data_IF_099283986824
#
_entry.id   IF_099283986824
#
_cell.length_a   1.000
_cell.length_b   1.000
_cell.length_c   1.000
_cell.angle_alpha   90.00
_cell.angle_beta   90.00
_cell.angle_gamma   90.00
#
_symmetry.space_group_name_H-M   'P 1'
#
loop_
_entity.id
_entity.type
_entity.pdbx_description
1 polymer ?
#
# COMPACT_ATOMS: atom_id res chain seq x y z
N UNK A 1 -31.17 -15.34 11.80
CA UNK A 1 -29.31 -16.14 12.10
C UNK A 1 -28.84 -14.74 12.90
N UNK A 2 -27.89 -15.04 13.68
CA UNK A 2 -27.94 -14.14 13.96
C UNK A 2 -26.09 -14.27 14.17
N UNK A 3 -25.69 -12.55 13.69
CA UNK A 3 -24.65 -12.12 13.40
C UNK A 3 -23.43 -12.22 14.72
N UNK A 4 -22.88 -12.68 14.43
CA UNK A 4 -21.67 -12.73 15.80
C UNK A 4 -20.57 -11.51 16.09
N UNK A 5 -20.17 -11.22 16.85
CA UNK A 5 -18.96 -9.96 16.82
C UNK A 5 -17.62 -10.16 16.44
N UNK A 6 -17.59 -11.56 16.19
CA UNK A 6 -16.30 -12.62 15.50
C UNK A 6 -16.79 -12.76 14.29
N UNK A 7 -17.22 -12.22 13.04
CA UNK A 7 -17.72 -12.43 11.70
C UNK A 7 -17.47 -11.14 11.25
N UNK A 8 -16.94 -10.38 11.84
CA UNK A 8 -16.13 -8.80 11.20
C UNK A 8 -14.66 -8.89 11.71
N UNK A 9 -14.12 -9.89 12.44
CA UNK A 9 -12.78 -9.98 12.59
C UNK A 9 -11.79 -10.96 11.59
N UNK A 10 -11.08 -10.21 11.41
CA UNK A 10 -10.03 -10.93 9.72
C UNK A 10 -9.73 -11.87 10.25
N UNK A 11 -10.04 -12.82 9.71
CA UNK A 11 -9.63 -14.58 9.70
C UNK A 11 -8.10 -14.96 9.37
N UNK A 12 -8.05 -16.34 9.37
CA UNK A 12 -6.52 -17.13 8.50
C UNK A 12 -6.72 -17.36 7.05
N UNK A 13 -8.49 -17.34 6.86
CA UNK A 13 -8.80 -17.45 5.51
C UNK A 13 -9.24 -15.97 4.77
N UNK A 14 -8.63 -14.89 5.08
CA UNK A 14 -8.18 -13.32 5.13
C UNK A 14 -7.34 -13.16 4.51
N UNK A 15 -5.96 -14.05 5.50
CA UNK A 15 -4.39 -13.55 5.25
C UNK A 15 -4.21 -14.71 3.81
N UNK A 16 -4.43 -15.75 3.71
CA UNK A 16 -4.33 -16.78 2.68
C UNK A 16 -5.08 -15.90 1.13
N UNK A 17 -6.20 -15.36 1.58
CA UNK A 17 -6.48 -14.80 0.14
C UNK A 17 -6.31 -13.39 -0.03
N UNK A 18 -5.40 -12.59 0.96
CA UNK A 18 -4.73 -11.53 0.74
C UNK A 18 -3.59 -11.41 0.02
N UNK A 19 -2.68 -12.58 0.23
CA UNK A 19 -1.59 -13.41 0.19
C UNK A 19 -1.27 -13.92 -1.00
N UNK A 20 -2.16 -14.75 -1.32
CA UNK A 20 -2.68 -14.85 -3.25
C UNK A 20 -3.16 -14.14 -3.71
N UNK A 21 -3.96 -13.08 -3.50
CA UNK A 21 -4.06 -11.78 -4.32
C UNK A 21 -3.47 -11.16 -4.44
N UNK A 22 -2.29 -10.77 -3.56
CA UNK A 22 -0.60 -9.79 -4.07
C UNK A 22 -0.10 -10.49 -4.95
N UNK A 23 -0.02 -11.46 -4.62
CA UNK A 23 1.59 -12.88 -5.61
C UNK A 23 0.49 -12.88 -6.76
N UNK A 24 -0.88 -12.79 -7.30
CA UNK A 24 -1.15 -12.94 -8.80
C UNK A 24 -0.93 -11.39 -9.05
N UNK A 25 -1.54 -10.23 -8.92
CA UNK A 25 -1.02 -8.96 -8.83
C UNK A 25 0.37 -8.95 -9.16
N UNK A 26 1.24 -9.40 -8.32
CA UNK A 26 2.76 -9.47 -8.90
C UNK A 26 3.31 -9.92 -10.09
N UNK A 27 2.61 -10.96 -9.87
CA UNK A 27 2.36 -12.20 -11.58
C UNK A 27 2.13 -11.56 -12.94
N UNK A 28 1.30 -10.56 -12.81
CA UNK A 28 0.28 -10.16 -13.85
C UNK A 28 1.09 -8.79 -14.02
N UNK A 29 1.75 -8.12 -13.30
CA UNK A 29 2.12 -7.24 -13.33
C UNK A 29 3.47 -7.68 -14.01
N UNK A 30 4.44 -8.23 -13.58
CA UNK A 30 5.86 -9.11 -14.11
C UNK A 30 5.46 -9.60 -15.26
N UNK A 31 4.64 -10.35 -15.94
CA UNK A 31 4.05 -10.93 -16.83
C UNK A 31 3.77 -9.77 -17.71
N UNK A 32 3.09 -9.03 -17.80
CA UNK A 32 2.97 -7.73 -18.69
C UNK A 32 3.80 -7.31 -19.27
N UNK A 33 4.71 -7.07 -17.96
CA UNK A 33 6.48 -6.13 -18.17
C UNK A 33 6.98 -6.72 -19.25
N UNK A 34 6.85 -8.49 -19.14
CA UNK A 34 7.88 -9.26 -19.55
C UNK A 34 7.17 -9.53 -21.29
N UNK A 35 6.28 -9.39 -21.63
CA UNK A 35 5.07 -9.40 -22.88
C UNK A 35 5.65 -8.10 -23.54
N UNK A 36 5.79 -7.10 -22.66
CA UNK A 36 6.05 -5.41 -23.19
C UNK A 36 7.83 -5.67 -23.90
N UNK A 37 8.38 -5.90 -22.45
CA UNK A 37 10.25 -6.20 -23.05
C UNK A 37 10.07 -6.98 -24.20
N UNK A 38 9.43 -8.06 -24.68
CA UNK A 38 9.51 -9.03 -25.74
C UNK A 38 8.86 -8.20 -26.97
N UNK A 39 8.21 -7.08 -26.82
CA UNK A 39 7.11 -6.16 -27.78
C UNK A 39 6.56 -7.24 -28.28
N UNK A 40 5.80 -7.99 -27.31
CA UNK A 40 4.23 -8.53 -27.92
C UNK A 40 2.67 -7.89 -28.08
N UNK A 41 3.51 -6.95 -26.76
CA UNK A 41 2.11 -5.43 -26.30
C UNK A 41 2.94 -4.35 -26.30
N UNK A 42 1.88 -3.28 -26.97
CA UNK A 42 2.22 -2.11 -26.64
C UNK A 42 2.67 -1.07 -25.47
N UNK A 43 3.42 -0.48 -24.88
CA UNK A 43 3.79 -0.18 -23.85
C UNK A 43 3.22 0.63 -22.84
N UNK A 44 2.29 1.05 -24.22
CA UNK A 44 1.15 1.89 -23.48
C UNK A 44 0.25 1.38 -22.34
N UNK A 45 -0.06 -0.28 -22.65
CA UNK A 45 -1.14 -0.93 -22.03
C UNK A 45 -0.52 -1.00 -20.64
N UNK A 46 0.47 -0.93 -20.33
CA UNK A 46 1.10 -1.38 -18.99
C UNK A 46 0.66 -0.15 -18.23
N UNK A 47 0.50 0.76 -18.32
CA UNK A 47 -0.07 1.96 -17.69
C UNK A 47 -1.71 1.63 -16.85
N UNK A 48 -1.98 1.09 -18.05
CA UNK A 48 -3.65 0.61 -17.47
C UNK A 48 -3.73 -0.20 -16.61
N UNK A 49 -2.77 -1.38 -16.87
CA UNK A 49 -2.42 -2.08 -15.79
C UNK A 49 -2.33 -2.12 -14.63
N UNK A 50 -1.18 -1.02 -14.78
CA UNK A 50 -0.50 -0.75 -13.43
C UNK A 50 -1.87 -0.08 -12.70
N UNK A 51 -2.55 0.99 -13.09
CA UNK A 51 -3.32 1.94 -13.05
C UNK A 51 -4.67 1.12 -12.35
N UNK A 52 -4.88 -0.40 -12.64
CA UNK A 52 -5.97 -1.26 -11.79
C UNK A 52 -6.00 -1.83 -11.21
N UNK A 53 -4.25 -2.46 -10.90
CA UNK A 53 -3.96 -3.60 -10.12
C UNK A 53 -2.93 -3.26 -8.91
N UNK A 54 -2.10 -2.04 -9.22
CA UNK A 54 -1.68 -2.10 -8.06
C UNK A 54 -1.84 -1.32 -6.75
N UNK A 55 -3.09 -0.36 -6.96
CA UNK A 55 -4.12 -0.08 -5.55
C UNK A 55 -4.85 -1.42 -5.13
N UNK A 56 -4.82 -1.90 -5.64
CA UNK A 56 -5.59 -3.45 -4.87
C UNK A 56 -4.72 -4.58 -4.11
N UNK A 57 -2.94 -4.03 -5.17
CA UNK A 57 -1.84 -4.81 -4.38
C UNK A 57 -1.51 -3.71 -2.82
N UNK A 58 -1.60 -2.66 -3.08
CA UNK A 58 -0.86 -1.93 -2.00
C UNK A 58 -2.00 -2.18 -0.84
N UNK A 59 -3.79 -2.06 -1.13
CA UNK A 59 -4.06 -2.09 0.09
C UNK A 59 -4.37 -3.82 0.48
N UNK A 60 -4.29 -4.89 -0.18
CA UNK A 60 -3.84 -5.97 0.37
C UNK A 60 -2.92 -6.69 1.19
N UNK A 61 -1.42 -5.85 0.47
CA UNK A 61 -0.11 -5.55 1.52
C UNK A 61 -0.56 -5.00 2.52
N UNK A 62 -1.18 -3.65 2.46
CA UNK A 62 -1.60 -2.66 4.16
C UNK A 62 -1.97 -3.79 4.64
N UNK A 63 -3.39 -4.83 4.46
CA UNK A 63 -4.13 -5.55 5.22
C UNK A 63 -3.26 -6.83 5.84
N UNK A 64 -2.58 -7.49 4.84
CA UNK A 64 -1.60 -8.20 5.71
C UNK A 64 -0.93 -7.77 6.75
N UNK A 65 -0.30 -6.06 6.72
CA UNK A 65 0.35 -5.65 7.87
C UNK A 65 -0.38 -5.92 9.21
N UNK A 66 -1.96 -5.91 9.24
CA UNK A 66 -2.36 -5.87 10.34
C UNK A 66 -2.59 -7.35 11.00
N UNK A 67 -2.62 -8.28 9.86
CA UNK A 67 -2.87 -10.02 10.38
C UNK A 67 -1.86 -10.37 10.44
N UNK A 68 -0.81 -9.89 10.16
CA UNK A 68 0.94 -11.21 10.10
C UNK A 68 2.05 -10.58 10.18
N UNK A 69 2.90 -10.67 10.81
CA UNK A 69 4.46 -10.43 11.28
C UNK A 69 5.21 -11.04 9.13
N UNK A 70 6.50 -10.43 9.44
CA UNK A 70 7.09 -11.17 8.29
C UNK A 70 7.64 -12.75 8.49
N UNK A 71 7.89 -13.14 9.73
CA UNK A 71 7.67 -14.84 9.80
C UNK A 71 6.77 -15.26 9.16
N UNK A 72 5.08 -15.23 9.53
CA UNK A 72 4.39 -16.34 9.03
C UNK A 72 3.46 -15.41 7.43
N UNK A 73 4.25 -14.99 6.79
CA UNK A 73 3.93 -15.07 5.31
C UNK A 73 5.00 -15.44 4.79
N UNK A 74 4.23 -15.89 3.45
CA UNK A 74 5.37 -16.45 2.22
C UNK A 74 6.68 -15.78 2.06
N UNK A 75 7.54 -16.20 1.62
CA UNK A 75 9.00 -15.39 1.66
C UNK A 75 8.55 -14.80 -0.12
N UNK A 76 7.67 -14.69 -0.92
CA UNK A 76 7.64 -13.67 -2.23
C UNK A 76 7.07 -12.58 -1.70
N UNK A 77 5.54 -12.88 -0.69
CA UNK A 77 5.40 -11.28 -0.16
C UNK A 77 6.03 -10.63 1.14
N UNK A 78 6.73 -11.27 1.34
CA UNK A 78 7.62 -11.11 1.97
C UNK A 78 8.71 -9.66 1.49
N UNK A 79 9.24 -10.21 0.06
CA UNK A 79 9.79 -9.57 -0.59
C UNK A 79 9.37 -8.28 -0.61
N UNK A 80 8.12 -7.91 -0.82
CA UNK A 80 7.35 -6.51 -1.55
C UNK A 80 8.06 -6.53 -3.04
N UNK A 81 8.00 -7.42 -4.11
CA UNK A 81 8.80 -7.45 -5.02
C UNK A 81 8.83 -6.65 -6.27
N UNK A 82 7.37 -5.65 -5.85
CA UNK A 82 7.30 -4.21 -7.11
C UNK A 82 8.50 -3.63 -6.85
N UNK A 83 9.58 -3.24 -8.29
CA UNK A 83 10.23 -1.93 -7.80
C UNK A 83 10.10 -0.50 -8.29
N UNK A 84 9.22 -0.07 -7.14
CA UNK A 84 9.14 1.26 -7.02
C UNK A 84 10.62 2.02 -7.16
N UNK A 85 11.68 1.55 -6.69
CA UNK A 85 13.15 2.81 -6.47
C UNK A 85 14.24 1.50 -5.95
N UNK A 86 15.37 1.70 -6.39
CA UNK A 86 16.02 0.83 -5.69
C UNK A 86 16.29 1.28 -4.35
N UNK A 87 15.93 2.14 -3.39
CA UNK A 87 15.84 2.45 -1.98
C UNK A 87 14.75 2.25 -1.31
N UNK A 88 14.00 0.91 -1.41
CA UNK A 88 13.06 0.23 -0.94
C UNK A 88 12.99 -0.55 0.12
N UNK A 89 12.32 -0.53 1.56
CA UNK A 89 12.52 -1.08 2.78
C UNK A 89 11.63 -2.55 2.31
N UNK A 90 11.83 -3.18 2.97
CA UNK A 90 10.81 -4.50 3.26
C UNK A 90 9.64 -4.80 4.04
N UNK A 91 9.23 -5.89 3.77
CA UNK A 91 7.47 -5.53 4.67
C UNK A 91 8.28 -5.88 6.16
N UNK A 92 8.93 -6.05 6.73
CA UNK A 92 8.90 -6.06 8.30
C UNK A 92 9.39 -4.58 8.62
N UNK A 93 10.42 -3.66 7.93
CA UNK A 93 10.68 -2.17 8.38
C UNK A 93 9.04 -1.60 8.09
N UNK A 94 8.36 -1.80 6.93
CA UNK A 94 7.11 -1.18 6.10
C UNK A 94 5.78 -1.35 7.21
N UNK A 95 5.59 -2.31 7.79
CA UNK A 95 4.81 -2.83 8.54
C UNK A 95 5.41 -2.10 10.06
N UNK A 96 6.73 -1.55 10.35
CA UNK A 96 6.90 -1.18 11.83
C UNK A 96 6.67 0.09 11.84
N UNK A 97 6.74 0.80 10.62
CA UNK A 97 6.31 1.95 10.14
C UNK A 97 5.20 2.17 10.44
N UNK A 98 4.17 1.14 10.13
CA UNK A 98 3.18 1.69 9.38
C UNK A 98 2.33 1.05 11.22
N UNK A 99 2.50 0.58 12.17
CA UNK A 99 2.39 0.19 13.19
C UNK A 99 2.16 1.56 13.93
N UNK A 100 3.61 1.87 13.95
CA UNK A 100 4.04 3.09 14.40
C UNK A 100 3.06 4.93 14.23
N UNK A 101 2.39 4.72 12.88
CA UNK A 101 1.92 5.20 12.05
C UNK A 101 0.23 5.55 12.84
N UNK A 102 -0.62 3.86 13.26
CA UNK A 102 -1.09 3.79 13.82
C UNK A 102 -1.59 4.00 15.41
N UNK A 103 -0.47 3.97 15.90
CA UNK A 103 -0.12 4.52 17.34
C UNK A 103 0.19 5.80 17.44
N UNK A 104 0.53 6.87 16.12
CA UNK A 104 0.57 8.30 16.32
C UNK A 104 -0.05 8.70 15.21
N UNK A 105 -1.62 8.92 14.86
CA UNK A 105 -1.46 9.19 13.12
C UNK A 105 -2.14 10.58 13.47
N UNK A 106 -1.10 11.19 12.33
CA UNK A 106 -0.94 12.54 11.92
C UNK A 106 -0.50 13.64 13.36
N UNK A 107 0.15 13.12 13.86
CA UNK A 107 1.43 13.50 15.35
C UNK A 107 2.70 14.31 14.85
N UNK A 108 3.02 14.52 15.13
CA UNK A 108 4.63 15.54 15.06
C UNK A 108 5.14 13.98 15.64
N UNK A 109 5.03 12.74 16.10
CA UNK A 109 5.85 11.36 15.77
C UNK A 109 5.54 10.56 15.20
N UNK A 110 4.20 10.64 14.55
CA UNK A 110 3.98 9.81 13.72
C UNK A 110 5.48 9.71 12.41
N UNK A 111 6.15 8.57 12.27
CA UNK A 111 6.70 8.67 10.92
C UNK A 111 6.44 8.88 9.65
N UNK A 112 5.37 9.42 9.20
CA UNK A 112 4.95 9.80 8.24
C UNK A 112 4.50 11.36 7.57
N UNK A 113 4.62 12.22 9.16
CA UNK A 113 4.37 13.11 9.78
C UNK A 113 4.98 13.93 8.20
N UNK A 114 5.76 13.71 7.68
CA UNK A 114 6.78 14.85 6.74
C UNK A 114 5.64 14.74 5.54
N UNK A 115 5.04 14.05 5.59
CA UNK A 115 3.71 14.37 4.29
C UNK A 115 2.35 14.55 4.69
N UNK A 116 2.02 14.34 5.94
CA UNK A 116 0.72 14.69 6.39
C UNK A 116 0.66 16.27 6.83
N UNK A 117 1.75 16.61 7.47
CA UNK A 117 2.00 17.73 8.16
C UNK A 117 2.20 19.05 7.68
N UNK A 118 2.28 18.84 6.28
CA UNK A 118 2.97 20.09 5.60
C UNK A 118 2.20 20.64 4.42
N UNK A 119 1.09 20.30 4.51
CA UNK A 119 0.20 21.08 3.95
C UNK A 119 0.37 20.05 2.36
N UNK A 120 -1.15 20.57 1.17
CA UNK A 120 -1.51 20.31 0.23
C UNK A 120 -0.17 19.69 -0.60
N UNK A 121 0.97 20.64 -0.88
CA UNK A 121 1.87 20.04 -1.99
C UNK A 121 3.32 19.58 -1.13
N UNK A 122 3.88 19.28 -0.04
CA UNK A 122 4.49 19.06 0.66
C UNK A 122 3.98 17.36 0.91
N UNK A 123 2.65 17.16 0.93
CA UNK A 123 2.05 15.79 0.99
C UNK A 123 2.42 15.28 -0.71
N UNK A 124 1.78 16.06 -1.57
CA UNK A 124 1.90 15.32 -2.71
C UNK A 124 3.07 15.07 -3.36
N UNK A 125 4.38 15.99 -2.31
CA UNK A 125 5.82 15.57 -3.32
C UNK A 125 6.43 15.00 -2.27
N UNK A 126 5.64 14.85 -1.29
CA UNK A 126 6.38 13.52 0.20
C UNK A 126 5.82 12.37 -0.76
N UNK A 127 4.27 11.72 -0.92
CA UNK A 127 4.15 10.52 -1.84
C UNK A 127 4.71 10.08 -2.69
N UNK A 128 5.12 10.96 -3.70
CA UNK A 128 5.91 10.56 -5.08
C UNK A 128 7.61 10.05 -4.35
N UNK A 129 8.15 10.45 -3.11
CA UNK A 129 9.13 9.98 -2.94
C UNK A 129 9.12 9.61 -1.21
N UNK A 130 7.87 8.32 -0.80
CA UNK A 130 7.86 7.84 0.42
C UNK A 130 8.59 6.89 0.42
N UNK A 131 8.98 5.69 -0.42
CA UNK A 131 9.70 4.59 -0.97
C UNK A 131 11.08 5.09 -0.48
N UNK A 132 11.96 6.01 -0.64
CA UNK A 132 12.85 6.76 -0.91
C UNK A 132 13.03 7.46 0.98
N UNK A 133 12.21 8.28 1.26
CA UNK A 133 12.54 8.93 2.54
C UNK A 133 12.25 7.58 4.05
N UNK A 134 11.56 7.12 3.80
CA UNK A 134 10.86 6.27 4.65
C UNK A 134 12.55 4.95 4.69
N UNK A 135 13.40 4.75 3.48
CA UNK A 135 14.28 3.86 3.74
C UNK A 135 15.35 4.49 4.37
N UNK A 136 16.06 5.75 3.88
CA UNK A 136 17.00 6.76 4.56
C UNK A 136 16.50 7.70 6.06
N UNK A 137 15.00 7.28 6.41
CA UNK A 137 14.70 7.71 7.76
C UNK A 137 15.08 6.23 8.59
N UNK A 138 14.64 4.85 7.98
CA UNK A 138 14.70 4.49 8.68
C UNK A 138 16.67 3.83 9.30
N UNK A 139 17.11 3.84 8.27
CA UNK A 139 18.56 3.35 8.26
C UNK A 139 19.14 4.36 9.06
N UNK A 140 18.75 6.20 9.29
CA UNK A 140 18.90 6.63 9.97
C UNK A 140 18.34 6.04 11.62
N UNK A 141 17.55 5.91 11.42
CA UNK A 141 16.85 5.32 12.83
C UNK A 141 17.54 3.65 14.07
N UNK A 142 18.30 3.14 12.26
CA UNK A 142 18.70 1.52 12.92
C UNK A 142 19.95 2.01 13.05
N UNK A 143 20.65 3.02 12.81
CA UNK A 143 22.54 3.42 12.61
C UNK A 143 23.02 2.88 11.92
N UNK A 144 22.44 2.52 10.38
CA UNK A 144 22.88 1.91 9.29
C UNK A 144 22.56 1.11 8.57
N UNK A 145 22.87 1.24 7.12
CA UNK A 145 22.14 0.19 6.14
C UNK A 145 22.75 -1.49 6.40
N UNK A 146 23.35 -1.65 7.29
CA UNK A 146 24.03 -2.93 7.22
C UNK A 146 22.79 -3.74 8.61
N UNK A 147 21.93 -3.01 9.01
CA UNK A 147 21.23 -3.68 9.62
C UNK A 147 19.68 -3.40 9.13
N UNK A 148 19.54 -3.10 7.74
CA UNK A 148 18.46 -3.63 7.04
C UNK A 148 18.15 -5.15 6.54
N UNK A 149 17.16 -5.90 6.59
CA UNK A 149 16.49 -6.89 5.84
C UNK A 149 17.06 -7.23 5.08
N UNK A 150 17.61 -8.67 4.61
CA UNK A 150 18.29 -8.99 3.55
C UNK A 150 17.34 -8.68 2.08
N UNK A 151 15.75 -8.64 2.61
CA UNK A 151 14.65 -8.35 1.60
C UNK A 151 15.46 -6.80 0.67
N UNK A 152 15.74 -6.07 1.23
CA UNK A 152 16.10 -5.06 0.64
C UNK A 152 17.02 -5.14 -0.71
N UNK A 153 17.83 -6.30 -0.59
CA UNK A 153 19.32 -6.26 -1.54
C UNK A 153 18.55 -6.75 -2.30
N UNK A 154 17.37 -7.92 -2.72
CA UNK A 154 16.86 -8.56 -3.18
C UNK A 154 15.75 -7.33 -3.95
N UNK A 155 15.06 -6.44 -3.10
CA UNK A 155 14.13 -5.63 -3.77
C UNK A 155 15.11 -4.50 -4.72
N UNK A 156 16.35 -4.13 -4.45
CA UNK A 156 17.19 -3.52 -5.40
C UNK A 156 17.75 -4.45 -6.45
N UNK A 157 17.94 -5.58 -6.62
CA UNK A 157 18.21 -6.48 -7.17
C UNK A 157 17.40 -6.60 -8.73
N UNK A 158 16.11 -6.85 -7.85
CA UNK A 158 14.65 -6.92 -8.87
C UNK A 158 14.40 -5.25 -9.82
N UNK A 159 14.88 -4.47 -9.02
CA UNK A 159 15.15 -3.15 -9.88
C UNK A 159 15.54 -3.36 -10.92
N UNK A 160 17.04 -3.74 -10.37
CA UNK A 160 18.25 -3.46 -11.34
C UNK A 160 17.82 -4.45 -12.62
N UNK A 161 17.47 -5.73 -12.39
CA UNK A 161 17.06 -6.60 -13.32
C UNK A 161 15.84 -6.11 -14.42
N UNK A 162 15.24 -5.58 -13.64
CA UNK A 162 13.76 -4.73 -14.81
C UNK A 162 14.63 -3.95 -15.34
N UNK A 163 15.19 -3.21 -14.46
CA UNK A 163 16.09 -1.55 -15.65
C UNK A 163 16.94 -2.72 -16.88
N UNK A 164 17.70 -3.44 -16.56
CA UNK A 164 18.62 -4.00 -17.57
C UNK A 164 17.86 -4.63 -18.57
N UNK A 165 17.07 -5.33 -18.24
CA UNK A 165 16.35 -6.22 -19.03
C UNK A 165 15.57 -5.58 -20.07
N UNK A 166 14.77 -4.77 -19.72
CA UNK A 166 13.60 -3.66 -19.90
C UNK A 166 14.15 -2.61 -21.53
N UNK A 167 15.49 -1.97 -20.50
CA UNK A 167 16.07 -1.01 -21.38
C UNK A 167 14.63 0.51 -21.04
N UNK A 168 14.37 0.99 -22.27
CA UNK A 168 13.43 1.89 -22.62
C UNK A 168 12.06 1.42 -22.08
N UNK A 169 11.76 0.27 -21.73
CA UNK A 169 10.18 -0.21 -22.08
C UNK A 169 10.16 -0.12 -20.32
N UNK A 170 11.50 -0.25 -19.42
CA UNK A 170 11.10 -0.21 -18.21
C UNK A 170 10.78 1.37 -17.88
N UNK A 171 10.79 2.41 -18.36
CA UNK A 171 10.22 3.54 -17.97
C UNK A 171 8.51 3.32 -17.65
N UNK A 172 8.22 2.54 -18.72
CA UNK A 172 7.00 2.43 -19.37
C UNK A 172 6.09 1.77 -18.02
N UNK A 173 6.83 1.21 -17.38
CA UNK A 173 6.21 0.51 -16.19
C UNK A 173 6.87 0.96 -14.88
N UNK A 174 8.03 1.71 -14.71
CA UNK A 174 8.22 2.27 -13.70
C UNK A 174 7.42 3.40 -13.28
N UNK A 175 7.61 4.53 -14.37
CA UNK A 175 6.85 5.87 -14.24
C UNK A 175 5.17 5.70 -14.08
N UNK A 176 4.19 4.49 -14.13
CA UNK A 176 3.36 4.51 -14.42
C UNK A 176 3.44 3.73 -12.91
N UNK A 177 4.24 3.14 -12.18
CA UNK A 177 4.40 2.74 -11.14
C UNK A 177 4.32 3.54 -9.78
N UNK A 178 5.26 4.20 -10.34
CA UNK A 178 5.35 5.57 -8.68
C UNK A 178 4.05 6.34 -9.03
N UNK A 179 3.75 6.70 -10.34
CA UNK A 179 2.54 8.17 -10.17
C UNK A 179 1.26 7.50 -9.44
N UNK A 180 1.37 6.12 -9.70
CA UNK A 180 -0.39 5.36 -9.17
C UNK A 180 0.11 5.07 -7.67
N UNK A 181 1.63 4.71 -7.28
CA UNK A 181 1.50 4.60 -5.95
C UNK A 181 1.54 5.95 -5.25
N UNK A 182 2.12 7.05 -5.28
CA UNK A 182 2.03 8.52 -5.35
C UNK A 182 0.93 8.85 -4.85
N UNK A 183 -0.37 8.46 -6.26
CA UNK A 183 -1.89 8.89 -5.83
C UNK A 183 -2.11 8.28 -4.65
N UNK A 184 -2.06 7.13 -4.43
CA UNK A 184 -2.46 6.01 -3.72
C UNK A 184 -1.84 6.67 -2.20
N UNK A 185 -1.16 6.61 -2.06
CA UNK A 185 -0.45 7.49 -0.70
C UNK A 185 -0.83 8.94 -0.13
N UNK A 186 -1.16 9.31 -1.11
CA UNK A 186 -1.25 11.19 -1.19
C UNK A 186 -2.57 11.03 -0.82
N UNK A 187 -3.73 9.83 -1.69
CA UNK A 187 -4.84 10.01 -1.01
C UNK A 187 -5.22 9.24 -0.20
N UNK A 188 -4.18 8.49 0.69
CA UNK A 188 -4.71 7.91 1.91
C UNK A 188 -3.82 8.15 2.92
N UNK A 189 -2.87 9.01 2.86
CA UNK A 189 -2.07 9.29 4.40
C UNK A 189 -2.25 10.74 4.51
N UNK A 190 -2.50 11.74 3.10
CA UNK A 190 -3.09 12.87 3.23
C UNK A 190 -4.26 13.28 3.69
N UNK A 191 -5.40 12.74 2.32
CA UNK A 191 -6.43 13.65 2.33
C UNK A 191 -7.27 12.74 2.77
N UNK A 192 -7.09 11.28 3.49
CA UNK A 192 -7.49 11.03 4.85
C UNK A 192 -7.11 11.75 6.26
N UNK A 193 -6.29 12.16 6.01
CA UNK A 193 -5.89 12.46 7.41
C UNK A 193 -5.29 13.97 7.87
N UNK A 194 -5.94 14.81 7.00
CA UNK A 194 -5.93 16.26 6.89
C UNK A 194 -7.51 16.58 6.49
N UNK A 195 -8.18 17.22 6.97
CA UNK A 195 -9.76 18.29 6.83
C UNK A 195 -9.64 19.53 7.18
N UNK A 196 -9.82 20.74 6.46
CA UNK A 196 -10.28 21.96 6.50
C UNK A 196 -8.43 22.71 7.50
N UNK A 197 -7.34 21.56 7.04
CA UNK A 197 -6.06 22.22 7.92
C UNK A 197 -5.88 21.51 8.79
N UNK A 198 -6.59 20.48 9.64
CA UNK A 198 -6.83 20.09 10.81
C UNK A 198 -6.18 18.40 10.72
N UNK A 199 -5.40 18.34 11.35
CA UNK A 199 -4.85 16.68 11.34
C UNK A 199 -5.95 15.59 12.54
N UNK A 200 -5.79 14.79 11.75
CA UNK A 200 -7.10 13.55 12.03
C UNK A 200 -6.67 12.42 11.83
N UNK A 201 -8.11 11.46 11.38
CA UNK A 201 -7.88 10.25 11.24
C UNK A 201 -9.52 10.43 10.61
N UNK A 202 -9.60 10.38 8.88
CA UNK A 202 -11.06 10.77 8.71
C UNK A 202 -11.76 9.84 7.65
N UNK A 203 -13.29 9.63 8.01
CA UNK A 203 -13.85 8.70 6.85
C UNK A 203 -14.15 9.90 5.80
N UNK A 204 -13.91 9.01 4.20
CA UNK A 204 -14.57 9.42 3.11
C UNK A 204 -15.70 9.24 2.54
N UNK A 205 -16.60 10.36 2.17
CA UNK A 205 -17.65 9.94 1.66
C UNK A 205 -17.92 10.15 0.24
N UNK A 206 -18.47 9.09 -0.41
CA UNK A 206 -18.97 8.81 -2.06
C UNK A 206 -19.93 8.93 -2.50
N UNK A 207 -20.52 9.27 -2.97
CA UNK A 207 -21.66 9.31 -3.55
C UNK A 207 -22.05 7.90 -4.26
N UNK A 208 -22.64 6.89 -4.46
CA UNK A 208 -23.53 5.71 -4.17
C UNK A 208 -23.29 4.93 -5.72
N UNK A 209 -23.17 5.80 -6.68
CA UNK A 209 -22.75 5.96 -8.10
C UNK A 209 -21.73 5.43 -8.03
N UNK A 210 -20.50 6.77 -7.80
CA UNK A 210 -19.09 6.43 -7.38
C UNK A 210 -18.58 5.58 -6.74
N UNK A 211 -19.51 4.82 -5.50
CA UNK A 211 -18.55 3.81 -4.47
C UNK A 211 -18.94 2.20 -5.02
N UNK A 212 -19.88 2.15 -6.10
CA UNK A 212 -19.86 1.24 -6.94
C UNK A 212 -18.81 1.26 -8.30
N UNK A 213 -19.21 2.00 -8.84
CA UNK A 213 -17.95 2.09 -9.66
C UNK A 213 -16.41 2.04 -9.07
N UNK A 214 -16.07 2.63 -8.35
CA UNK A 214 -14.58 2.45 -7.41
C UNK A 214 -14.39 0.71 -6.76
N UNK A 215 -15.90 0.14 -6.63
CA UNK A 215 -15.72 -1.21 -5.50
C UNK A 215 -15.71 -2.54 -6.74
N UNK A 216 -16.15 -1.51 -7.93
CA UNK A 216 -16.34 -2.73 -8.86
C UNK A 216 -14.48 -2.38 -9.82
N UNK A 217 -13.67 -1.52 -10.00
CA UNK A 217 -12.54 -1.17 -10.60
C UNK A 217 -11.63 -1.29 -9.59
N UNK A 218 -11.67 -1.06 -8.45
CA UNK A 218 -10.13 -1.40 -7.13
C UNK A 218 -10.73 -2.37 -6.19
N UNK A 219 -12.01 -2.90 -6.38
CA UNK A 219 -12.42 -3.98 -5.04
C UNK A 219 -13.24 -3.28 -3.92
N UNK A 220 -13.62 -4.06 -3.41
CA UNK A 220 -14.34 -3.53 -1.72
C UNK A 220 -13.28 -3.84 -0.83
N UNK A 221 -12.59 -4.04 -0.49
CA UNK A 221 -11.41 -4.19 0.40
C UNK A 221 -10.77 -2.45 0.48
N UNK A 222 -10.50 -2.09 -0.85
CA UNK A 222 -9.63 -0.93 -1.00
C UNK A 222 -10.61 0.00 -0.57
N UNK A 223 -11.94 0.14 -1.39
CA UNK A 223 -12.80 1.20 -1.30
C UNK A 223 -13.26 1.05 0.07
N UNK A 224 -13.62 0.33 1.07
CA UNK A 224 -14.05 0.14 2.32
C UNK A 224 -13.15 0.73 3.48
N UNK A 225 -11.68 0.21 3.24
CA UNK A 225 -10.81 0.64 4.16
C UNK A 225 -10.92 1.95 3.57
N UNK A 226 -10.20 2.65 2.65
CA UNK A 226 -10.39 4.05 2.18
C UNK A 226 -11.67 4.90 2.60
N UNK A 227 -12.74 4.88 2.72
CA UNK A 227 -14.00 4.82 3.23
C UNK A 227 -14.44 5.11 4.58
N UNK A 228 -14.47 4.07 5.42
CA UNK A 228 -14.43 3.89 6.59
C UNK A 228 -12.69 3.93 7.54
N UNK A 229 -11.44 4.62 6.51
CA UNK A 229 -10.41 4.66 7.35
C UNK A 229 -10.38 5.04 8.64
N UNK A 230 -11.04 6.41 9.35
CA UNK A 230 -10.70 6.55 11.03
C UNK A 230 -11.61 5.10 11.53
N UNK A 231 -12.71 4.24 11.62
CA UNK A 231 -12.46 3.19 11.94
C UNK A 231 -11.53 2.16 11.95
N UNK A 232 -11.24 2.21 10.22
CA UNK A 232 -9.58 0.89 10.09
C UNK A 232 -8.86 1.45 10.91
N UNK A 233 -8.50 2.53 11.59
CA UNK A 233 -7.23 3.59 12.54
C UNK A 233 -7.60 2.58 14.17
N UNK A 234 -8.97 2.75 14.43
CA UNK A 234 -9.02 2.52 15.48
C UNK A 234 -9.46 0.78 15.71
N UNK A 235 -9.67 0.11 14.68
CA UNK A 235 -9.98 -1.16 15.07
C UNK A 235 -8.89 -2.06 13.36
N UNK A 236 -8.19 -2.22 13.48
CA UNK A 236 -7.36 -2.76 12.43
C UNK A 236 -7.21 -4.42 12.46
N UNK A 237 -7.85 -5.01 12.80
CA UNK A 237 -8.06 -6.27 13.12
C UNK A 237 -9.36 -6.89 12.42
N UNK A 238 -10.54 -6.07 11.81
CA UNK A 238 -11.45 -5.61 11.77
C UNK A 238 -11.17 -5.71 10.23
N UNK A 239 -11.70 -6.77 9.26
CA UNK A 239 -11.96 -7.10 8.05
C UNK A 239 -12.52 -5.64 7.16
N UNK A 240 -11.51 -4.97 6.34
CA UNK A 240 -11.86 -4.01 5.68
C UNK A 240 -12.92 -4.03 4.97
N UNK A 241 -13.32 -4.99 4.09
CA UNK A 241 -14.85 -4.83 4.09
C UNK A 241 -16.04 -5.38 4.74
N UNK A 242 -15.90 -5.72 5.86
CA UNK A 242 -16.98 -5.04 7.15
C UNK A 242 -17.34 -4.49 7.85
N UNK A 243 -16.38 -3.19 7.66
CA UNK A 243 -16.43 -1.78 8.63
C UNK A 243 -17.55 -1.28 8.19
N UNK A 244 -18.16 -1.15 7.18
CA UNK A 244 -19.49 -0.18 6.47
C UNK A 244 -20.47 -1.17 8.10
N UNK A 245 -20.76 -1.93 8.16
CA UNK A 245 -21.39 -2.95 8.53
C UNK A 245 -21.24 -3.44 10.24
N UNK A 246 -19.93 -3.01 10.49
CA UNK A 246 -19.60 -2.99 12.16
C UNK A 246 -19.88 -1.81 12.93
N UNK A 247 -20.38 -2.07 13.86
CA UNK A 247 -20.50 -0.84 14.92
C UNK A 247 -19.39 -1.06 16.07
N UNK A 248 -19.11 -0.23 16.61
CA UNK A 248 -18.15 -0.48 18.04
C UNK A 248 -19.52 -0.44 18.77
N UNK A 249 -19.59 -1.40 20.00
CA UNK A 249 -20.64 -1.78 20.44
C UNK A 249 -20.49 -0.85 21.83
N UNK A 250 -19.24 -0.35 22.23
CA UNK A 250 -18.99 0.82 22.92
C UNK A 250 -17.50 1.21 22.39
N UNK A 251 -17.34 2.94 22.53
CA UNK A 251 -16.26 3.45 22.55
C UNK A 251 -14.42 3.01 23.32
#
# INVERSE_FOLDING_TARGET
MTITKDSYVASTADVRRYQFRSLAIVLLLFGAYGTITAKLMPDWILVVIVLLLLPRWMIYTHELFHLRNAKQIDFITRLMPLPFTPFALGYDEFRQIHFRHHRHPATPTDPDAYHILGGPWRGALGALTVPEQSFFRWTRLTHGILKHSPNFWWRAGIFGTCLLVGGWSFFWFWIPLRLVYALGDFSFFYLLHVRGGQPGSYSLKLPRVFQVLAELLYGRTLVRATMFHNRHHLHPGIQARALPLWEPTHP
#
